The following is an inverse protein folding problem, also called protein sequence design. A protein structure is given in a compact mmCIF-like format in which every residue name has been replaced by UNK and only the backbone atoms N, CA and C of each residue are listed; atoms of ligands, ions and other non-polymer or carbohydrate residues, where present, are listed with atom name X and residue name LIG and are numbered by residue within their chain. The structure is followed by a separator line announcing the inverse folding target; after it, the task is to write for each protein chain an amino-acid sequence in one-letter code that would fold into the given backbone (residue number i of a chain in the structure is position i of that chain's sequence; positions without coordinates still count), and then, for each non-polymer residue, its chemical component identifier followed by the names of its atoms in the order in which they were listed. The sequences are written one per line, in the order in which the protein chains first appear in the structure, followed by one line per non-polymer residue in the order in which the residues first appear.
data_IF_006251058424
#
_entry.id   IF_006251058424
#
_cell.length_a   1.000
_cell.length_b   1.000
_cell.length_c   1.000
_cell.angle_alpha   90.00
_cell.angle_beta   90.00
_cell.angle_gamma   90.00
#
_symmetry.space_group_name_H-M   'P 1'
#
loop_
_entity.id
_entity.type
_entity.pdbx_description
1 polymer ?
#
# COMPACT_ATOMS: atom_id res chain seq x y z
N UNK A 1 2.58 -3.94 -24.11
CA UNK A 1 3.04 -3.34 -23.26
C UNK A 1 3.01 -3.75 -22.07
N UNK A 2 3.74 -3.48 -20.82
CA UNK A 2 3.86 -3.90 -19.98
C UNK A 2 3.37 -3.19 -18.98
N UNK A 3 2.03 -3.43 -18.25
CA UNK A 3 1.62 -2.33 -17.28
C UNK A 3 1.97 -2.85 -16.27
N UNK A 4 2.19 -1.95 -14.64
CA UNK A 4 3.05 -2.16 -13.27
C UNK A 4 1.46 -1.59 -12.84
N UNK A 5 1.34 -2.45 -11.69
CA UNK A 5 0.81 -2.82 -10.76
C UNK A 5 1.22 -2.12 -9.48
N UNK A 6 1.03 -1.15 -8.36
CA UNK A 6 1.11 -0.46 -7.26
C UNK A 6 0.18 -0.72 -6.13
N UNK A 7 0.68 -1.81 -5.49
CA UNK A 7 -0.09 -2.06 -4.01
C UNK A 7 0.58 -1.22 -2.95
N UNK A 8 -0.44 -0.05 -2.73
CA UNK A 8 0.23 0.79 -1.48
C UNK A 8 -0.66 0.67 -0.17
N UNK A 9 -0.22 0.29 1.46
CA UNK A 9 -0.80 -0.12 1.92
C UNK A 9 0.11 0.57 3.42
N UNK A 10 -0.91 0.73 4.57
CA UNK A 10 -0.37 1.73 5.61
C UNK A 10 -1.40 0.88 7.15
N UNK A 11 -0.54 0.76 7.85
CA UNK A 11 -1.00 0.60 9.50
C UNK A 11 -1.46 2.22 9.82
N UNK A 12 -2.84 2.26 10.40
CA UNK A 12 -3.01 3.11 11.21
C UNK A 12 -2.37 3.46 12.33
N UNK A 13 -2.00 4.54 13.30
CA UNK A 13 -1.59 5.01 14.07
C UNK A 13 -2.90 4.63 14.94
N UNK A 14 -3.24 3.43 16.35
CA UNK A 14 -4.72 3.52 17.06
C UNK A 14 -4.46 4.61 18.27
N UNK A 15 -3.26 5.84 17.89
CA UNK A 15 -3.46 6.62 18.99
C UNK A 15 -3.89 8.17 18.40
N UNK A 16 -3.96 7.68 17.22
CA UNK A 16 -4.26 9.40 15.91
C UNK A 16 -5.76 10.12 17.05
N UNK A 17 -5.25 11.39 16.84
CA UNK A 17 -6.38 12.29 17.40
C UNK A 17 -7.62 11.84 16.13
N UNK A 18 -8.82 12.02 16.70
CA UNK A 18 -9.88 12.61 15.39
C UNK A 18 -9.81 12.81 14.60
N UNK A 19 -9.33 14.05 14.43
CA UNK A 19 -8.98 15.25 13.66
C UNK A 19 -8.08 14.70 12.61
N UNK A 20 -6.56 14.22 12.71
CA UNK A 20 -6.00 13.43 12.00
C UNK A 20 -6.39 12.72 11.19
N UNK A 21 -7.61 11.36 11.25
CA UNK A 21 -8.15 10.89 10.58
C UNK A 21 -9.15 11.56 9.56
N UNK A 22 -9.79 12.23 9.99
CA UNK A 22 -10.52 13.23 9.30
C UNK A 22 -9.39 14.34 8.03
N UNK A 23 -8.77 14.70 8.61
CA UNK A 23 -7.32 15.45 7.22
C UNK A 23 -6.80 14.58 6.46
N UNK A 24 -6.65 13.25 6.98
CA UNK A 24 -6.18 11.76 6.39
C UNK A 24 -7.03 11.65 5.06
N UNK A 25 -8.33 11.21 5.19
CA UNK A 25 -9.69 11.20 4.35
C UNK A 25 -9.47 12.17 3.59
N UNK A 26 -10.19 13.25 3.48
CA UNK A 26 -9.72 14.71 2.67
C UNK A 26 -9.31 15.12 2.21
N UNK A 27 -7.47 14.29 1.78
CA UNK A 27 -6.12 14.32 1.47
C UNK A 27 -6.26 13.01 0.27
N UNK A 28 -6.90 11.86 1.23
CA UNK A 28 -7.42 11.16 -0.05
C UNK A 28 -8.44 11.51 -0.99
N UNK A 29 -8.77 12.12 -0.71
CA UNK A 29 -10.51 12.04 -1.75
C UNK A 29 -9.52 13.12 -2.90
N UNK A 30 -8.63 14.54 -2.27
CA UNK A 30 -7.72 15.26 -3.20
C UNK A 30 -7.04 14.43 -4.09
N UNK A 31 -6.06 13.30 -3.07
CA UNK A 31 -5.28 12.75 -4.45
C UNK A 31 -6.20 11.67 -5.32
N UNK A 32 -7.40 11.10 -4.81
CA UNK A 32 -7.82 10.19 -5.90
C UNK A 32 -8.63 11.20 -7.04
N UNK A 33 -9.16 12.30 -6.58
CA UNK A 33 -9.48 13.16 -7.81
C UNK A 33 -8.42 13.41 -8.74
N UNK A 34 -6.80 13.66 -8.01
CA UNK A 34 -5.94 14.04 -9.08
C UNK A 34 -5.50 13.15 -10.02
N UNK A 35 -5.42 11.74 -9.30
CA UNK A 35 -4.89 10.38 -10.03
C UNK A 35 -5.69 10.15 -11.19
N UNK A 36 -7.03 10.31 -11.26
CA UNK A 36 -7.83 9.59 -12.97
C UNK A 36 -7.79 10.37 -13.56
N UNK A 37 -7.05 12.20 -13.50
CA UNK A 37 -5.99 13.01 -14.72
C UNK A 37 -4.64 12.73 -14.95
N UNK A 38 -4.37 12.04 -13.97
CA UNK A 38 -3.07 11.59 -14.14
C UNK A 38 -2.29 11.01 -15.26
N UNK A 39 -1.20 11.56 -16.19
CA UNK A 39 -0.51 10.61 -17.42
C UNK A 39 -0.16 9.69 -16.95
N UNK A 40 -0.38 8.16 -17.75
CA UNK A 40 0.13 6.86 -17.56
C UNK A 40 -1.16 6.74 -16.32
N UNK A 41 -1.84 6.90 -15.76
CA UNK A 41 -2.48 6.46 -15.18
C UNK A 41 -3.81 5.75 -15.98
N UNK A 42 -4.01 4.11 -15.43
CA UNK A 42 -5.20 3.30 -16.10
C UNK A 42 -6.29 2.65 -15.57
N UNK A 43 -6.31 2.43 -14.17
CA UNK A 43 -7.38 2.82 -13.15
C UNK A 43 -6.62 2.21 -11.96
N UNK A 44 -7.91 1.89 -10.91
CA UNK A 44 -7.60 1.55 -9.32
C UNK A 44 -8.68 0.44 -8.80
N UNK A 45 -8.37 -0.39 -7.81
CA UNK A 45 -9.49 -1.09 -7.25
C UNK A 45 -10.27 -0.30 -6.49
N UNK A 46 -11.45 -0.56 -6.14
CA UNK A 46 -12.70 0.11 -5.34
C UNK A 46 -13.04 1.29 -6.34
N UNK A 47 -14.07 1.91 -5.81
CA UNK A 47 -14.79 2.72 -7.02
C UNK A 47 -14.97 4.22 -6.15
N UNK A 48 -15.13 5.38 -6.88
CA UNK A 48 -14.78 6.41 -6.49
C UNK A 48 -15.62 7.04 -5.41
N UNK A 49 -14.64 7.56 -4.40
CA UNK A 49 -14.94 7.78 -3.05
C UNK A 49 -15.97 9.02 -2.99
N UNK A 50 -17.01 8.62 -2.97
CA UNK A 50 -18.71 9.05 -2.33
C UNK A 50 -19.33 8.23 -1.54
N UNK A 51 -19.49 7.90 -0.93
CA UNK A 51 -20.18 6.95 0.15
C UNK A 51 -19.05 6.38 1.09
N UNK A 52 -19.27 6.05 2.21
CA UNK A 52 -18.11 5.64 3.61
C UNK A 52 -17.98 3.91 3.66
N UNK A 53 -17.65 3.51 1.99
CA UNK A 53 -17.34 2.06 1.94
C UNK A 53 -16.16 1.97 2.55
N UNK A 54 -16.21 1.76 3.88
CA UNK A 54 -14.92 0.91 4.50
C UNK A 54 -15.14 -0.69 4.00
N UNK A 55 -14.09 -0.74 3.30
CA UNK A 55 -13.75 -2.47 2.45
C UNK A 55 -12.94 -2.76 3.76
N UNK A 56 -13.94 -3.45 3.65
CA UNK A 56 -12.86 -5.05 4.41
C UNK A 56 -12.54 -6.54 3.73
N UNK A 57 -10.99 -6.18 4.17
CA UNK A 57 -10.30 -7.66 3.86
C UNK A 57 -11.49 -8.68 3.65
N UNK A 58 -11.00 -9.55 2.15
CA UNK A 58 -12.23 -10.60 1.81
C UNK A 58 -13.53 -9.68 0.83
N UNK A 59 -13.39 -8.67 0.73
CA UNK A 59 -14.35 -7.85 -0.23
C UNK A 59 -13.95 -8.29 -1.84
N UNK A 60 -14.47 -8.66 -2.88
CA UNK A 60 -14.35 -8.71 -4.04
C UNK A 60 -14.58 -7.56 -4.78
N UNK A 61 -13.38 -6.95 -5.64
CA UNK A 61 -13.92 -5.74 -6.45
C UNK A 61 -13.78 -6.15 -7.94
N UNK A 62 -14.54 -7.25 -8.09
CA UNK A 62 -14.54 -8.01 -9.27
C UNK A 62 -12.92 -7.94 -10.44
N UNK A 63 -12.97 -7.15 -11.34
CA UNK A 63 -12.25 -7.36 -12.38
C UNK A 63 -10.73 -7.49 -11.36
N UNK A 64 -10.33 -7.05 -10.22
CA UNK A 64 -9.38 -6.45 -9.78
C UNK A 64 -9.48 -7.85 -8.30
N UNK A 65 -10.52 -7.95 -8.44
CA UNK A 65 -9.95 -9.24 -7.40
C UNK A 65 -10.51 -8.96 -5.88
N UNK A 66 -10.10 -10.24 -4.99
CA UNK A 66 -10.65 -10.02 -3.93
C UNK A 66 -9.09 -8.75 -2.99
N UNK A 67 -9.77 -8.22 -2.14
CA UNK A 67 -9.30 -7.65 -1.33
C UNK A 67 -8.59 -7.95 -0.21
N UNK A 68 -7.25 -8.08 -0.20
CA UNK A 68 -6.50 -8.64 0.49
C UNK A 68 -5.59 -8.21 1.29
N UNK A 69 -5.17 -8.27 2.44
CA UNK A 69 -3.44 -7.41 3.53
C UNK A 69 -2.89 -7.90 3.24
N UNK A 70 -1.29 -7.58 3.34
CA UNK A 70 -0.22 -8.16 3.34
C UNK A 70 0.05 -8.45 5.04
N UNK A 71 -1.10 -9.06 5.79
CA UNK A 71 -0.69 -9.45 6.88
C UNK A 71 0.31 -10.67 7.22
N UNK A 72 0.77 -11.45 6.38
CA UNK A 72 2.48 -12.00 6.48
C UNK A 72 3.28 -10.88 6.81
N UNK A 73 3.58 -10.25 6.66
CA UNK A 73 4.56 -9.54 6.32
C UNK A 73 4.94 -8.85 8.26
N UNK A 74 6.44 -9.32 8.39
CA UNK A 74 6.70 -8.92 9.81
C UNK A 74 6.01 -7.52 10.65
N UNK A 75 6.40 -7.05 9.54
CA UNK A 75 6.08 -5.73 10.16
C UNK A 75 4.52 -4.99 10.39
N UNK A 76 3.86 -6.10 9.77
CA UNK A 76 2.02 -6.10 9.80
C UNK A 76 1.57 -7.28 10.38
N UNK A 77 2.68 -8.20 11.12
CA UNK A 77 2.61 -9.23 11.89
C UNK A 77 1.32 -8.51 13.73
N UNK A 78 0.37 -8.82 13.98
CA UNK A 78 -0.37 -8.53 15.25
C UNK A 78 -0.90 -7.28 14.91
N UNK A 79 -0.82 -6.24 14.15
CA UNK A 79 -1.74 -5.21 13.97
C UNK A 79 -3.15 -5.65 14.15
N UNK A 80 -4.05 -4.72 14.40
CA UNK A 80 -5.77 -4.85 14.24
C UNK A 80 -6.12 -4.76 12.06
N UNK A 81 -6.74 -5.90 11.61
CA UNK A 81 -6.62 -5.81 10.33
C UNK A 81 -7.51 -4.81 10.14
N UNK A 82 -8.89 -3.82 10.99
CA UNK A 82 -9.34 -2.92 10.48
C UNK A 82 -8.50 -1.55 10.97
N UNK A 83 -7.38 -1.08 11.75
CA UNK A 83 -6.76 -0.45 11.34
C UNK A 83 -5.61 -0.23 10.09
N UNK A 84 -6.18 0.07 8.92
CA UNK A 84 -5.23 0.27 7.91
C UNK A 84 -5.73 0.76 6.79
N UNK A 85 -5.41 1.35 5.83
CA UNK A 85 -5.52 1.76 4.58
C UNK A 85 -4.57 0.52 3.29
N UNK A 86 -5.29 0.24 2.12
CA UNK A 86 -4.70 -0.39 1.43
C UNK A 86 -5.84 0.46 -0.20
N UNK A 87 -4.52 0.43 -1.27
CA UNK A 87 -5.04 1.13 -2.49
C UNK A 87 -4.08 0.26 -3.76
N UNK A 88 -5.07 -0.27 -4.35
CA UNK A 88 -4.14 -0.94 -5.42
C UNK A 88 -4.43 -0.32 -7.28
N UNK A 89 -3.77 0.42 -7.26
CA UNK A 89 -3.80 0.97 -8.90
C UNK A 89 -2.68 0.48 -10.06
N UNK A 90 -3.45 0.81 -10.96
CA UNK A 90 -2.25 0.05 -12.20
C UNK A 90 -1.89 1.67 -13.70
N UNK A 91 -0.59 0.91 -13.81
CA UNK A 91 -0.21 2.43 -14.21
C UNK A 91 0.45 1.50 -15.83
N UNK A 92 0.62 2.59 -16.70
CA UNK A 92 1.36 2.42 -17.98
C UNK A 92 2.87 2.03 -17.85
N UNK A 93 3.53 2.66 -17.32
CA UNK A 93 4.88 2.33 -16.77
C UNK A 93 5.01 3.24 -15.26
N UNK A 94 5.98 2.65 -14.73
CA UNK A 94 6.90 2.89 -13.65
C UNK A 94 7.74 4.11 -13.60
N UNK A 95 7.83 5.54 -14.41
CA UNK A 95 7.90 6.88 -14.36
C UNK A 95 6.76 7.41 -14.05
N UNK A 96 5.63 6.88 -14.86
CA UNK A 96 4.06 7.51 -14.75
C UNK A 96 4.21 7.60 -13.40
N UNK A 97 3.96 6.49 -12.22
CA UNK A 97 3.36 6.06 -11.28
C UNK A 97 4.66 6.76 -10.40
N UNK A 98 5.82 6.95 -10.59
CA UNK A 98 7.21 7.59 -9.57
C UNK A 98 6.76 9.36 -9.98
N UNK A 99 6.40 9.40 -11.08
CA UNK A 99 6.30 11.31 -11.21
C UNK A 99 4.74 11.84 -10.21
N UNK A 100 3.63 10.79 -10.24
CA UNK A 100 2.32 11.14 -10.10
C UNK A 100 2.99 10.91 -7.94
N UNK A 101 3.08 10.00 -7.68
CA UNK A 101 3.40 9.78 -5.95
C UNK A 101 4.66 10.85 -5.57
N UNK A 102 5.65 10.77 -5.91
CA UNK A 102 6.44 11.83 -5.64
C UNK A 102 7.31 12.93 -6.01
N UNK A 103 6.04 13.61 -6.39
CA UNK A 103 5.68 15.02 -7.18
C UNK A 103 4.04 15.42 -6.73
N UNK A 104 4.55 16.82 -6.96
CA UNK A 104 2.93 17.84 -6.24
C UNK A 104 2.07 17.53 -5.20
N UNK A 105 1.01 17.16 -5.43
CA UNK A 105 -0.03 17.39 -3.98
C UNK A 105 0.32 15.87 -3.22
N UNK A 106 0.56 14.79 -3.97
CA UNK A 106 0.88 13.38 -3.23
C UNK A 106 2.11 13.15 -2.64
N UNK A 107 3.23 14.27 -2.87
CA UNK A 107 4.51 14.29 -2.37
C UNK A 107 4.33 14.98 -1.13
N UNK A 108 3.80 16.09 -1.16
CA UNK A 108 3.04 17.14 0.25
C UNK A 108 2.29 16.49 0.91
N UNK A 109 1.54 15.43 0.87
CA UNK A 109 1.04 14.30 1.58
C UNK A 109 1.84 13.28 2.24
N UNK A 110 2.65 12.83 1.38
CA UNK A 110 3.58 12.00 2.28
C UNK A 110 4.60 12.52 3.27
N UNK A 111 4.58 13.63 3.05
CA UNK A 111 5.82 14.35 4.30
C UNK A 111 4.76 14.10 5.93
N UNK A 112 3.26 14.37 5.75
CA UNK A 112 2.87 14.42 6.99
C UNK A 112 2.45 12.92 7.72
N UNK A 113 3.10 11.80 6.54
CA UNK A 113 2.28 10.28 6.90
C UNK A 113 2.80 9.92 8.55
N UNK A 114 3.31 10.61 8.74
CA UNK A 114 3.55 10.36 10.29
C UNK A 114 2.68 10.82 11.09
N UNK A 115 1.90 11.70 10.38
CA UNK A 115 0.80 11.91 11.54
C UNK A 115 -0.48 11.13 11.66
N UNK A 116 -0.62 9.94 10.44
CA UNK A 116 -1.65 9.34 10.77
C UNK A 116 -1.00 7.61 10.78
N UNK A 117 0.12 7.68 9.89
CA UNK A 117 0.87 6.20 10.26
C UNK A 117 1.88 5.62 10.92
N UNK A 118 1.89 3.99 11.75
CA UNK A 118 2.86 3.79 12.48
C UNK A 118 4.39 3.86 11.75
N UNK A 119 4.71 4.28 12.08
CA UNK A 119 6.58 4.32 11.90
C UNK A 119 7.03 3.23 11.69
N UNK A 120 6.83 2.33 10.47
CA UNK A 120 7.55 1.03 9.89
C UNK A 120 9.24 1.05 10.79
N UNK A 121 9.89 -0.09 10.70
CA UNK A 121 11.22 -0.14 11.44
C UNK A 121 11.76 0.97 9.67
N UNK A 122 12.51 1.82 9.92
CA UNK A 122 13.20 2.55 9.23
C UNK A 122 14.29 1.85 8.17
N UNK A 123 14.32 0.89 7.96
CA UNK A 123 15.32 -0.14 7.30
C UNK A 123 14.81 -1.50 6.74
N UNK A 124 14.60 -1.04 5.79
CA UNK A 124 14.44 -3.00 4.62
C UNK A 124 15.88 -2.93 4.52
N UNK A 125 16.28 -3.77 5.81
CA UNK A 125 17.35 -4.53 5.60
C UNK A 125 17.35 -5.95 4.52
N UNK A 126 17.35 -5.90 3.36
CA UNK A 126 17.40 -7.10 2.46
C UNK A 126 18.88 -7.78 3.00
N UNK A 127 18.72 -8.69 4.33
CA UNK A 127 19.20 -9.61 4.62
C UNK A 127 19.12 -10.95 3.53
N UNK A 128 20.20 -11.18 3.20
CA UNK A 128 20.52 -11.68 1.42
C UNK A 128 20.79 -13.03 2.39
N UNK A 129 19.77 -14.24 3.05
CA UNK A 129 20.04 -15.48 3.15
C UNK A 129 20.63 -16.13 2.23
N UNK A 130 21.87 -16.35 1.77
CA UNK A 130 22.51 -16.58 0.92
C UNK A 130 22.02 -18.50 1.05
N UNK A 131 21.62 -18.72 0.36
CA UNK A 131 20.80 -20.62 0.23
C UNK A 131 22.50 -21.51 0.01
N UNK A 132 22.62 -21.91 1.16
CA UNK A 132 23.02 -22.93 1.08
C UNK A 132 23.11 -24.36 1.47
N UNK A 133 22.23 -24.49 1.64
CA UNK A 133 22.17 -26.16 2.76
C UNK A 133 22.12 -27.30 1.78
N UNK A 134 23.53 -27.45 1.76
CA UNK A 134 24.32 -28.63 1.45
C UNK A 134 23.88 -29.94 2.01
N UNK A 135 23.42 -31.03 1.13
CA UNK A 135 22.73 -32.15 1.53
C UNK A 135 24.10 -33.22 1.95
N UNK A 136 24.13 -33.86 3.61
CA UNK A 136 24.85 -34.75 3.36
C UNK A 136 24.95 -36.14 2.82
N UNK A 137 25.42 -36.29 1.60
CA UNK A 137 25.52 -37.35 0.96
C UNK A 137 26.64 -38.44 1.65
N UNK A 138 26.06 -39.46 1.89
CA UNK A 138 26.70 -41.07 1.61
C UNK A 138 27.87 -40.88 2.60
N UNK A 139 27.94 -41.95 3.79
CA UNK A 139 29.00 -42.21 3.73
C UNK A 139 29.19 -44.18 4.04
N UNK A 140 29.12 -44.94 3.20
CA UNK A 140 28.84 -46.73 3.37
C UNK A 140 30.54 -46.81 4.48
N UNK A 141 30.60 -47.49 4.94
CA UNK A 141 31.62 -48.33 5.58
C UNK A 141 30.87 -49.40 6.53
#
# INVERSE_FOLDING_TARGET
MSNIALYTFGVLDPAMEPTALSDLSKRGDEIFSAVDDAPGFVGRAGGGYGENAEHAPGQDFGCWGIYVLPLGLPDFAGHDPLAHIATLSLWQDVESARLFVYSGLHREVLKLRYDWFLKGPGRVTFSGASRTARSPAGRTA
#
